data_IF_894620195641
#
_entry.id   IF_894620195641
#
_cell.length_a   1.000
_cell.length_b   1.000
_cell.length_c   1.000
_cell.angle_alpha   90.00
_cell.angle_beta   90.00
_cell.angle_gamma   90.00
#
_symmetry.space_group_name_H-M   'P 1'
#
loop_
_entity.id
_entity.type
_entity.pdbx_description
1 polymer ?
#
# COMPACT_ATOMS: atom_id res chain seq x y z
N UNK A 1 57.10 -26.11 30.09
CA UNK A 1 56.92 -25.65 31.62
C UNK A 1 55.79 -24.89 31.32
N UNK A 2 54.26 -24.94 31.46
CA UNK A 2 53.47 -26.17 31.50
C UNK A 2 52.27 -25.85 30.78
N UNK A 3 51.51 -27.22 29.71
CA UNK A 3 50.90 -28.53 30.15
C UNK A 3 49.66 -28.08 30.53
N UNK A 4 48.60 -28.13 30.01
CA UNK A 4 47.89 -29.37 29.31
C UNK A 4 46.68 -29.48 30.33
N UNK A 5 46.01 -29.28 30.32
CA UNK A 5 45.01 -30.22 30.21
C UNK A 5 43.15 -29.74 29.41
N UNK A 6 42.60 -31.00 28.68
CA UNK A 6 41.61 -31.10 27.68
C UNK A 6 41.31 -32.69 27.43
N UNK A 7 39.78 -33.49 26.89
CA UNK A 7 38.57 -33.03 27.63
C UNK A 7 38.48 -34.87 28.12
N UNK A 8 37.23 -35.62 28.04
CA UNK A 8 35.59 -35.33 27.42
C UNK A 8 35.29 -36.13 28.98
N UNK A 9 33.94 -36.83 28.93
CA UNK A 9 33.31 -37.80 27.82
C UNK A 9 32.50 -37.39 26.66
N UNK A 10 31.25 -38.10 26.41
CA UNK A 10 30.28 -38.14 25.53
C UNK A 10 28.72 -38.71 25.85
N UNK A 11 27.89 -38.46 25.75
CA UNK A 11 26.45 -38.76 25.67
C UNK A 11 25.89 -38.37 24.79
N UNK A 12 24.41 -38.65 23.90
CA UNK A 12 24.28 -39.86 23.59
C UNK A 12 23.06 -39.76 22.79
N UNK A 13 22.70 -40.71 21.91
CA UNK A 13 21.75 -41.43 20.64
C UNK A 13 20.02 -41.10 20.88
N UNK A 14 19.44 -40.37 20.19
CA UNK A 14 18.08 -40.97 20.19
C UNK A 14 17.44 -40.36 18.79
N UNK A 15 17.45 -40.85 17.28
CA UNK A 15 16.69 -42.58 17.02
C UNK A 15 15.19 -42.66 17.26
N UNK A 16 14.69 -41.98 16.42
CA UNK A 16 12.97 -42.72 15.64
C UNK A 16 12.43 -43.06 16.63
N UNK A 17 11.23 -42.26 16.13
CA UNK A 17 9.62 -42.67 16.43
C UNK A 17 9.03 -41.99 15.52
N UNK A 18 8.80 -42.91 14.58
CA UNK A 18 7.44 -42.64 13.41
C UNK A 18 6.66 -44.02 13.57
N UNK A 19 5.17 -43.73 13.38
CA UNK A 19 4.21 -44.71 13.47
C UNK A 19 2.70 -44.13 13.18
N UNK A 20 1.90 -44.89 12.83
CA UNK A 20 0.90 -44.42 11.57
C UNK A 20 -0.15 -43.96 12.32
N UNK A 21 -1.28 -42.76 11.57
CA UNK A 21 -2.13 -42.33 12.47
C UNK A 21 -3.14 -43.48 10.89
N UNK A 22 -3.95 -44.16 11.96
CA UNK A 22 -5.29 -44.80 11.17
C UNK A 22 -5.97 -43.99 10.03
N UNK A 23 -6.34 -44.65 8.95
CA UNK A 23 -7.11 -44.38 8.11
C UNK A 23 -8.86 -44.55 8.40
N UNK A 24 -9.49 -43.45 8.63
CA UNK A 24 -10.88 -43.25 8.55
C UNK A 24 -11.76 -42.70 7.77
N UNK A 25 -12.38 -43.41 6.63
CA UNK A 25 -12.86 -42.98 5.57
C UNK A 25 -14.26 -43.69 5.84
N UNK A 26 -15.04 -42.50 6.09
CA UNK A 26 -16.97 -43.09 5.73
C UNK A 26 -17.20 -41.79 4.90
N UNK A 27 -17.82 -42.41 4.12
CA UNK A 27 -19.06 -42.41 3.40
C UNK A 27 -19.73 -41.08 2.84
N UNK A 28 -20.04 -41.33 1.65
CA UNK A 28 -20.99 -40.55 1.12
C UNK A 28 -21.92 -39.77 0.77
N UNK A 29 -22.51 -39.71 -0.62
CA UNK A 29 -23.06 -38.57 -1.25
C UNK A 29 -22.87 -37.14 -1.31
N UNK A 30 -23.48 -36.43 -2.45
CA UNK A 30 -24.36 -36.70 -3.61
C UNK A 30 -23.96 -36.28 -4.84
N UNK A 31 -24.32 -37.09 -5.84
CA UNK A 31 -23.95 -36.50 -7.39
C UNK A 31 -25.53 -35.68 -7.28
N UNK A 32 -25.49 -34.72 -7.95
CA UNK A 32 -26.77 -33.52 -8.20
C UNK A 32 -25.88 -33.04 -9.88
N UNK A 33 -25.88 -33.18 -10.85
CA UNK A 33 -26.13 -32.50 -11.88
C UNK A 33 -27.48 -32.83 -12.91
N UNK A 34 -28.53 -32.25 -13.41
CA UNK A 34 -28.97 -31.97 -14.48
C UNK A 34 -28.37 -31.96 -15.74
N UNK A 35 -29.33 -32.35 -16.98
CA UNK A 35 -29.27 -32.12 -18.16
C UNK A 35 -30.16 -31.42 -18.01
N UNK A 36 -31.06 -30.39 -19.25
CA UNK A 36 -30.53 -30.47 -20.71
C UNK A 36 -29.57 -29.61 -21.65
N UNK A 37 -29.96 -29.89 -22.78
CA UNK A 37 -29.10 -28.76 -24.10
C UNK A 37 -29.81 -29.28 -25.21
N UNK A 38 -29.84 -27.93 -26.17
CA UNK A 38 -29.76 -27.69 -27.48
C UNK A 38 -31.70 -27.59 -27.94
N UNK A 39 -32.14 -27.36 -28.83
CA UNK A 39 -31.69 -26.99 -30.07
C UNK A 39 -32.14 -25.35 -30.24
N UNK A 40 -31.97 -24.61 -31.04
CA UNK A 40 -31.91 -24.39 -33.02
C UNK A 40 -31.06 -23.44 -33.80
N UNK A 41 -30.86 -23.69 -34.73
CA UNK A 41 -30.28 -22.30 -35.63
C UNK A 41 -31.41 -21.71 -36.71
N UNK A 42 -30.67 -21.04 -37.72
CA UNK A 42 -30.99 -20.84 -38.73
C UNK A 42 -32.18 -19.79 -39.60
N UNK A 43 -31.93 -18.96 -40.45
CA UNK A 43 -32.61 -17.67 -40.72
C UNK A 43 -31.82 -16.43 -41.50
N UNK A 44 -31.01 -16.33 -42.09
CA UNK A 44 -31.20 -16.84 -43.29
C UNK A 44 -31.40 -15.21 -44.17
N UNK A 45 -30.85 -14.28 -44.95
CA UNK A 45 -30.79 -12.83 -45.69
C UNK A 45 -31.47 -13.30 -47.10
N UNK A 46 -32.02 -12.11 -47.33
CA UNK A 46 -31.90 -11.59 -49.01
C UNK A 46 -32.08 -10.47 -49.26
N UNK A 47 -31.70 -9.93 -50.63
CA UNK A 47 -31.70 -8.61 -50.67
C UNK A 47 -32.67 -8.62 -51.94
N UNK A 48 -33.50 -7.51 -52.48
CA UNK A 48 -34.05 -7.25 -53.69
C UNK A 48 -33.47 -5.72 -54.01
N UNK A 49 -34.24 -5.46 -55.31
CA UNK A 49 -33.23 -4.34 -55.86
C UNK A 49 -34.37 -3.89 -56.93
N UNK A 50 -34.72 -2.27 -56.85
CA UNK A 50 -35.07 -1.65 -58.17
C UNK A 50 -36.26 -1.69 -59.01
N UNK A 51 -36.30 -1.18 -59.90
CA UNK A 51 -35.75 -0.03 -59.97
C UNK A 51 -36.91 1.53 -60.63
N UNK A 52 -35.90 2.73 -60.68
CA UNK A 52 -37.29 3.78 -61.11
C UNK A 52 -36.55 5.45 -61.68
N UNK A 53 -35.87 5.52 -62.44
CA UNK A 53 -36.01 6.75 -63.41
C UNK A 53 -36.58 8.01 -62.45
N UNK A 54 -36.46 9.60 -62.88
CA UNK A 54 -35.05 9.94 -63.58
C UNK A 54 -35.10 11.76 -63.31
N UNK A 55 -34.60 12.82 -64.10
CA UNK A 55 -34.51 13.91 -64.20
C UNK A 55 -34.82 14.97 -63.30
N UNK A 56 -34.17 16.15 -63.31
CA UNK A 56 -32.93 16.92 -63.32
C UNK A 56 -32.69 18.37 -62.92
N UNK A 57 -32.10 18.89 -63.64
CA UNK A 57 -31.32 20.11 -63.86
C UNK A 57 -31.37 20.98 -62.19
N UNK A 58 -30.02 21.68 -62.09
CA UNK A 58 -30.02 22.92 -61.95
C UNK A 58 -28.51 23.09 -60.95
N UNK A 59 -27.88 23.50 -61.83
CA UNK A 59 -26.31 24.58 -61.11
C UNK A 59 -26.81 26.27 -61.61
N UNK A 60 -26.04 27.30 -60.77
CA UNK A 60 -24.38 27.08 -60.77
C UNK A 60 -24.22 27.61 -59.45
N UNK A 61 -22.73 27.48 -58.52
CA UNK A 61 -21.86 28.40 -57.98
C UNK A 61 -22.40 29.26 -56.70
N UNK A 62 -21.86 28.98 -55.64
CA UNK A 62 -21.67 29.38 -54.40
C UNK A 62 -20.39 29.13 -54.20
N UNK A 63 -19.07 29.60 -54.30
CA UNK A 63 -17.95 29.38 -53.95
C UNK A 63 -17.54 29.75 -52.56
N UNK A 64 -17.64 28.90 -51.86
CA UNK A 64 -17.56 28.56 -50.55
C UNK A 64 -15.81 28.84 -50.03
N UNK A 65 -15.79 30.46 -50.19
CA UNK A 65 -14.22 30.60 -49.31
C UNK A 65 -13.86 29.97 -47.94
N UNK A 66 -13.29 29.22 -47.59
CA UNK A 66 -12.28 28.21 -46.34
C UNK A 66 -11.85 29.85 -45.86
N UNK A 67 -12.61 29.93 -44.82
CA UNK A 67 -12.04 30.84 -43.59
C UNK A 67 -11.52 30.01 -42.64
N UNK A 68 -9.81 30.12 -42.48
CA UNK A 68 -8.94 29.04 -41.58
C UNK A 68 -9.34 29.47 -40.70
N UNK A 69 -9.50 27.83 -39.90
CA UNK A 69 -10.16 27.75 -38.60
C UNK A 69 -9.43 28.34 -37.16
N UNK A 70 -9.92 29.36 -36.94
CA UNK A 70 -9.14 30.23 -35.75
C UNK A 70 -8.45 29.53 -34.89
N UNK A 71 -7.47 28.90 -34.49
CA UNK A 71 -6.50 28.73 -33.15
C UNK A 71 -7.37 29.29 -32.54
N UNK A 72 -8.00 29.07 -30.83
CA UNK A 72 -8.18 29.44 -30.29
C UNK A 72 -6.88 29.87 -29.47
N UNK A 73 -6.97 30.92 -29.26
CA UNK A 73 -5.78 31.98 -28.88
C UNK A 73 -5.65 31.31 -27.17
N UNK A 74 -4.19 31.81 -26.95
CA UNK A 74 -3.54 30.92 -25.50
C UNK A 74 -4.15 31.78 -24.74
N UNK A 75 -5.26 31.15 -23.71
CA UNK A 75 -5.82 31.61 -22.41
C UNK A 75 -4.34 31.42 -21.44
N UNK A 76 -3.54 32.39 -21.03
CA UNK A 76 -2.61 32.20 -19.60
C UNK A 76 -3.67 31.12 -18.80
N UNK A 77 -2.60 30.47 -17.95
CA UNK A 77 -3.35 29.80 -16.36
C UNK A 77 -3.99 31.40 -15.96
N UNK A 78 -4.93 31.30 -15.07
CA UNK A 78 -4.71 32.99 -14.36
C UNK A 78 -3.83 32.73 -13.24
N UNK A 79 -3.56 33.60 -12.78
CA UNK A 79 -2.00 33.91 -11.75
C UNK A 79 -2.48 32.86 -10.49
N UNK A 80 -1.23 32.42 -9.72
CA UNK A 80 -1.28 31.08 -9.58
C UNK A 80 -2.19 31.70 -8.23
N UNK A 81 -3.14 30.52 -7.82
CA UNK A 81 -3.98 30.50 -7.03
C UNK A 81 -2.92 30.19 -5.99
N UNK A 82 -3.20 30.25 -4.24
CA UNK A 82 -1.96 30.11 -3.32
C UNK A 82 -1.52 28.48 -3.69
N UNK A 83 -0.44 27.93 -3.79
CA UNK A 83 0.26 26.91 -3.86
C UNK A 83 -0.16 26.17 -2.53
N UNK A 84 -0.80 25.65 -2.82
CA UNK A 84 -0.72 24.92 -1.09
C UNK A 84 0.18 23.35 -1.32
N UNK A 85 1.14 23.66 -0.11
CA UNK A 85 2.62 22.33 -0.52
C UNK A 85 1.75 21.43 0.10
N UNK A 86 2.01 20.05 0.13
CA UNK A 86 1.77 18.85 0.06
C UNK A 86 2.16 18.15 1.38
N UNK A 87 1.12 18.31 2.91
CA UNK A 87 1.75 17.63 4.08
C UNK A 87 2.05 16.07 3.33
N UNK A 88 2.96 15.51 3.88
CA UNK A 88 3.74 14.05 3.65
C UNK A 88 3.98 13.34 4.87
N UNK A 89 3.41 12.13 5.03
CA UNK A 89 3.89 11.34 5.75
C UNK A 89 5.18 10.14 5.54
N UNK A 90 6.54 10.28 6.31
CA UNK A 90 7.96 9.28 5.71
C UNK A 90 7.29 8.67 7.32
N UNK A 91 7.07 6.52 6.76
CA UNK A 91 7.61 5.50 7.69
C UNK A 91 8.97 5.22 7.75
N UNK A 92 9.65 5.05 8.13
CA UNK A 92 11.18 4.00 8.49
C UNK A 92 11.09 3.00 8.78
N UNK A 93 11.70 1.91 8.30
CA UNK A 93 11.64 0.03 8.77
C UNK A 93 13.00 0.36 9.43
N UNK A 94 12.68 -0.75 10.41
CA UNK A 94 13.72 -1.28 11.42
C UNK A 94 14.81 -0.74 11.92
N UNK A 95 14.73 0.66 12.25
CA UNK A 95 15.23 2.14 12.96
C UNK A 95 14.85 1.35 14.33
N UNK A 96 16.14 1.70 15.39
CA UNK A 96 16.51 2.07 16.47
C UNK A 96 15.60 0.83 17.35
N UNK A 97 15.94 -0.87 16.78
CA UNK A 97 15.41 -1.64 17.11
C UNK A 97 16.57 -2.42 17.52
N UNK A 98 16.86 -3.02 19.15
CA UNK A 98 18.15 -3.51 19.32
C UNK A 98 19.04 -2.59 19.61
N UNK A 99 20.35 -3.15 18.91
CA UNK A 99 21.67 -2.06 19.06
C UNK A 99 21.89 -1.58 17.44
N UNK A 100 21.07 -1.88 16.54
CA UNK A 100 21.51 -1.90 15.09
C UNK A 100 20.78 -0.67 14.81
N UNK A 101 21.18 -0.11 13.25
CA UNK A 101 20.37 0.82 12.67
C UNK A 101 19.83 1.94 14.18
N UNK A 102 20.66 2.98 14.73
CA UNK A 102 20.43 3.64 15.47
C UNK A 102 20.15 5.38 14.69
N UNK A 103 19.36 5.91 14.84
CA UNK A 103 18.74 7.06 13.94
C UNK A 103 18.64 8.05 15.05
N UNK A 104 19.15 8.83 16.01
CA UNK A 104 18.73 10.16 16.81
C UNK A 104 17.42 11.18 16.02
N UNK A 105 16.47 11.24 16.46
CA UNK A 105 15.00 11.78 15.86
C UNK A 105 15.24 12.87 15.47
N UNK A 106 16.24 13.67 15.75
CA UNK A 106 17.18 15.32 15.99
C UNK A 106 17.58 15.43 14.16
N UNK A 107 18.36 14.61 14.18
CA UNK A 107 19.34 14.21 12.78
C UNK A 107 18.18 13.83 12.15
N UNK A 108 17.35 12.90 12.11
CA UNK A 108 16.35 12.37 11.52
C UNK A 108 15.85 13.67 10.49
N UNK A 109 15.08 14.47 11.67
CA UNK A 109 14.78 15.87 11.30
C UNK A 109 15.58 16.68 10.30
N UNK A 110 16.53 16.99 10.89
CA UNK A 110 18.01 17.83 10.05
C UNK A 110 18.18 17.00 8.53
N UNK A 111 18.38 15.74 8.91
CA UNK A 111 18.18 15.15 7.05
C UNK A 111 17.09 15.88 6.05
N UNK A 112 15.89 15.21 6.88
CA UNK A 112 14.42 15.34 6.23
C UNK A 112 14.22 17.32 5.61
N UNK A 113 15.10 18.16 6.82
CA UNK A 113 15.23 19.44 6.48
C UNK A 113 15.77 19.83 5.03
N UNK A 114 17.12 19.29 5.39
CA UNK A 114 18.01 19.58 4.44
C UNK A 114 17.55 18.68 2.60
N UNK A 115 16.42 18.22 2.74
CA UNK A 115 16.23 18.07 1.37
C UNK A 115 14.94 19.42 0.59
N UNK A 116 14.59 20.19 1.72
CA UNK A 116 14.15 21.35 1.50
C UNK A 116 13.08 21.35 1.63
N UNK A 117 12.42 20.29 2.35
CA UNK A 117 11.33 20.31 3.03
C UNK A 117 11.13 21.20 4.55
N UNK A 118 9.70 21.69 4.62
CA UNK A 118 9.56 22.16 5.88
C UNK A 118 8.23 21.52 6.96
N UNK A 119 8.18 22.22 8.04
CA UNK A 119 7.34 21.87 9.01
C UNK A 119 7.73 20.18 9.49
N UNK A 120 8.62 20.03 9.68
CA UNK A 120 9.13 18.84 9.93
C UNK A 120 9.06 18.36 11.09
N UNK A 121 8.44 17.50 11.55
CA UNK A 121 7.67 16.86 12.40
C UNK A 121 8.28 15.43 12.71
N UNK A 122 9.04 15.10 14.27
CA UNK A 122 9.10 13.50 14.19
C UNK A 122 8.06 12.90 15.49
N UNK A 123 7.51 11.58 14.78
CA UNK A 123 6.59 10.70 16.38
C UNK A 123 7.06 10.04 16.84
N UNK A 124 7.90 9.39 18.09
CA UNK A 124 8.34 8.67 18.77
C UNK A 124 9.56 7.95 18.26
N UNK A 125 10.53 7.29 18.59
CA UNK A 125 11.53 6.91 18.32
C UNK A 125 12.01 5.52 16.97
N UNK A 126 10.63 5.16 16.83
CA UNK A 126 10.28 4.49 15.28
C UNK A 126 10.37 4.87 14.24
N UNK A 127 10.73 6.23 13.99
CA UNK A 127 10.41 6.78 12.40
C UNK A 127 9.44 6.95 11.59
N UNK A 128 8.56 7.93 12.50
CA UNK A 128 7.75 8.36 11.78
C UNK A 128 7.86 9.87 11.48
N UNK A 129 7.81 10.13 10.10
CA UNK A 129 8.18 11.68 10.29
C UNK A 129 6.76 12.42 9.72
N UNK A 130 6.15 13.79 9.54
CA UNK A 130 5.37 14.60 8.96
C UNK A 130 6.19 15.43 8.58
N UNK A 131 6.06 16.26 7.14
CA UNK A 131 6.35 17.31 6.81
C UNK A 131 6.12 17.70 5.62
N UNK A 132 6.15 18.82 5.01
CA UNK A 132 5.35 19.59 3.91
C UNK A 132 6.31 19.53 2.57
N UNK A 133 5.81 19.38 1.81
CA UNK A 133 6.60 19.64 -0.16
C UNK A 133 6.44 20.03 -0.55
N UNK A 134 7.00 21.32 -1.01
CA UNK A 134 6.95 22.10 -2.35
C UNK A 134 6.61 21.43 -3.55
N UNK A 135 5.55 22.44 -4.17
CA UNK A 135 4.86 21.76 -5.32
C UNK A 135 6.15 21.70 -6.72
N UNK A 136 6.82 22.61 -6.54
CA UNK A 136 8.14 21.71 -7.48
C UNK A 136 9.19 20.79 -7.65
N UNK A 137 8.42 19.62 -6.98
CA UNK A 137 9.14 18.63 -6.56
C UNK A 137 8.83 17.17 -7.28
N UNK A 138 9.09 17.11 -8.26
CA UNK A 138 8.81 16.05 -9.18
C UNK A 138 9.56 14.78 -9.26
N UNK A 139 10.24 14.55 -7.99
CA UNK A 139 11.53 13.47 -7.36
C UNK A 139 10.62 12.36 -6.56
N UNK A 140 11.11 11.31 -6.61
CA UNK A 140 10.86 10.17 -5.66
C UNK A 140 10.83 10.44 -4.13
N UNK A 141 10.35 11.40 -3.03
CA UNK A 141 10.94 11.47 -1.97
C UNK A 141 11.09 10.27 -0.86
N UNK A 142 10.76 9.08 -1.12
CA UNK A 142 10.72 8.11 -0.19
C UNK A 142 12.72 8.13 -0.94
N UNK A 143 12.50 7.39 -2.14
CA UNK A 143 14.35 7.61 -2.65
C UNK A 143 15.20 8.53 -1.96
N UNK A 144 15.17 9.91 -2.54
CA UNK A 144 15.36 11.01 -1.57
C UNK A 144 15.86 10.76 -0.18
N UNK A 145 14.92 10.38 0.50
CA UNK A 145 14.88 10.30 2.21
C UNK A 145 16.33 9.27 2.29
N UNK A 146 15.83 8.44 1.77
CA UNK A 146 16.89 6.86 1.87
C UNK A 146 18.13 7.13 1.46
N UNK A 147 17.94 8.01 0.28
CA UNK A 147 19.61 8.73 -0.06
C UNK A 147 20.39 9.49 0.93
N UNK A 148 19.33 9.97 1.30
CA UNK A 148 20.05 11.29 2.35
C UNK A 148 20.33 10.60 3.72
N UNK A 149 19.36 10.16 4.30
CA UNK A 149 19.73 9.39 5.57
C UNK A 149 21.18 8.14 5.50
N UNK A 150 21.38 7.38 4.10
CA UNK A 150 21.96 6.40 4.12
C UNK A 150 23.81 7.46 3.83
N UNK A 151 23.60 8.29 3.39
CA UNK A 151 25.20 9.28 3.13
C UNK A 151 25.41 10.43 4.40
N UNK A 152 24.15 10.45 4.83
CA UNK A 152 24.74 11.53 6.38
C UNK A 152 24.88 10.44 7.36
N UNK A 153 23.98 9.72 7.83
CA UNK A 153 23.68 8.82 8.77
C UNK A 153 24.58 7.72 9.32
N UNK A 154 24.88 7.24 7.54
CA UNK A 154 25.57 5.01 7.54
C UNK A 154 23.96 4.52 7.62
N UNK A 155 22.97 4.76 8.02
CA UNK A 155 22.08 3.74 7.66
C UNK A 155 21.41 3.83 6.69
N UNK A 156 21.22 2.06 6.44
CA UNK A 156 20.25 1.80 5.18
C UNK A 156 18.95 1.24 5.85
N UNK A 157 17.90 1.96 5.76
CA UNK A 157 16.60 2.15 6.19
C UNK A 157 15.58 2.08 4.82
N UNK A 158 14.57 1.13 4.48
CA UNK A 158 13.65 1.44 3.63
C UNK A 158 12.77 2.64 4.51
N UNK A 159 12.21 3.21 3.39
CA UNK A 159 11.38 4.65 3.49
C UNK A 159 10.13 4.62 2.86
N UNK A 160 8.88 4.73 3.57
CA UNK A 160 7.48 4.50 2.79
C UNK A 160 6.71 5.85 3.26
N UNK A 161 6.88 7.24 1.85
CA UNK A 161 5.91 7.68 2.04
C UNK A 161 4.40 7.99 1.35
N UNK A 162 3.49 8.56 2.27
CA UNK A 162 2.18 8.56 2.25
C UNK A 162 1.79 10.20 1.97
N UNK A 163 0.31 10.18 1.39
CA UNK A 163 -0.05 11.73 1.18
C UNK A 163 -1.01 12.06 2.08
N UNK A 164 -0.84 12.88 3.05
CA UNK A 164 -1.57 13.27 4.79
C UNK A 164 -2.94 12.54 4.49
N UNK A 165 -4.07 13.07 3.63
CA UNK A 165 -4.89 12.32 3.33
C UNK A 165 -4.82 10.66 2.49
N UNK A 166 -3.84 9.88 3.01
CA UNK A 166 -4.07 8.87 2.43
C UNK A 166 -3.84 8.31 4.07
N UNK A 167 -3.00 9.05 4.78
CA UNK A 167 -2.92 8.37 6.46
C UNK A 167 -4.83 8.83 7.23
N UNK A 168 -5.22 10.06 6.31
CA UNK A 168 -6.34 10.17 7.39
C UNK A 168 -7.44 9.31 6.80
N UNK A 169 -7.61 9.10 5.51
CA UNK A 169 -8.27 7.77 5.06
C UNK A 169 -8.37 6.40 5.51
N UNK A 170 -6.97 6.32 5.97
CA UNK A 170 -6.69 5.16 6.28
C UNK A 170 -7.05 4.87 7.41
N UNK A 171 -6.89 5.91 8.83
CA UNK A 171 -7.90 5.90 10.33
C UNK A 171 -9.02 5.80 10.08
N UNK A 172 -9.60 6.23 9.05
CA UNK A 172 -11.37 6.35 9.06
C UNK A 172 -12.28 5.16 8.31
N UNK A 173 -11.30 4.27 7.52
CA UNK A 173 -11.32 3.29 6.54
C UNK A 173 -11.35 2.37 7.56
N UNK A 174 -11.14 2.25 9.07
CA UNK A 174 -10.62 0.85 9.52
C UNK A 174 -11.66 0.29 9.95
N UNK A 175 -12.23 -1.17 9.17
CA UNK A 175 -13.19 -1.95 9.57
C UNK A 175 -12.92 -3.19 10.71
N UNK A 176 -11.78 -2.84 11.40
CA UNK A 176 -11.57 -3.85 12.37
C UNK A 176 -11.76 -2.78 13.73
N UNK A 177 -12.09 -1.59 13.60
CA UNK A 177 -12.37 -0.68 14.97
C UNK A 177 -12.95 -1.06 15.70
N UNK A 178 -14.06 -1.96 14.87
CA UNK A 178 -15.81 -2.13 16.18
C UNK A 178 -14.91 -3.98 17.00
N UNK A 179 -13.93 -4.44 16.40
CA UNK A 179 -13.32 -5.74 17.18
C UNK A 179 -11.79 -5.65 17.94
N UNK A 180 -11.49 -4.66 17.41
CA UNK A 180 -9.61 -3.81 18.05
C UNK A 180 -10.03 -3.62 19.67
N UNK A 181 -10.72 -4.48 20.68
CA UNK A 181 -10.36 -4.03 22.33
C UNK A 181 -9.72 -3.37 22.62
N UNK A 182 -7.92 -3.77 22.07
CA UNK A 182 -6.83 -3.14 22.71
C UNK A 182 -6.19 -2.70 21.36
N UNK A 183 -6.01 -1.42 21.21
CA UNK A 183 -5.34 -0.59 20.27
C UNK A 183 -4.03 -1.29 19.78
N UNK A 184 -3.03 -1.18 20.92
CA UNK A 184 -1.96 -2.46 20.89
C UNK A 184 -1.59 -3.30 20.35
N UNK A 185 -2.83 -4.15 20.07
CA UNK A 185 -3.16 -5.19 18.96
C UNK A 185 -3.60 -5.07 17.61
N UNK A 186 -3.91 -3.84 17.44
CA UNK A 186 -4.18 -3.30 16.36
C UNK A 186 -3.27 -3.29 15.01
N UNK A 187 -2.81 -3.27 14.03
CA UNK A 187 -1.78 -2.89 13.26
C UNK A 187 -2.03 -2.30 12.13
N UNK A 188 -1.72 -1.29 11.50
CA UNK A 188 -2.16 -0.95 10.02
C UNK A 188 -0.40 -1.71 9.09
N UNK A 189 -0.39 -2.59 8.27
CA UNK A 189 0.69 -2.66 7.81
C UNK A 189 0.20 -1.61 6.50
N UNK A 190 1.50 -0.94 6.31
CA UNK A 190 2.07 0.01 5.70
C UNK A 190 2.40 -0.44 4.12
N UNK A 191 1.87 -0.91 2.80
CA UNK A 191 3.08 -1.20 1.49
C UNK A 191 3.39 0.05 0.98
N UNK A 192 4.68 -0.68 0.37
CA UNK A 192 5.37 0.31 -0.54
C UNK A 192 4.76 1.18 -1.25
N UNK A 193 3.74 0.98 -1.84
CA UNK A 193 2.72 0.94 -3.09
C UNK A 193 1.60 -0.21 -3.24
N UNK A 194 0.70 0.09 -3.95
CA UNK A 194 -0.62 -0.45 -4.62
C UNK A 194 -0.27 -1.97 -5.11
N UNK A 195 0.74 -2.17 -5.55
CA UNK A 195 0.74 -3.82 -6.16
C UNK A 195 0.79 -4.62 -5.23
N UNK A 196 1.67 -3.89 -4.12
CA UNK A 196 2.66 -4.82 -2.78
C UNK A 196 1.26 -4.57 -1.79
N UNK A 197 0.31 -3.98 -2.08
CA UNK A 197 -1.13 -4.49 -1.36
C UNK A 197 -2.10 -4.97 -1.93
N UNK A 198 -1.90 -5.37 -3.03
CA UNK A 198 -2.48 -5.96 -4.02
C UNK A 198 -2.49 -7.87 -3.64
N UNK A 199 -0.98 -7.79 -3.71
CA UNK A 199 -0.36 -9.44 -2.94
C UNK A 199 -0.92 -9.98 -2.06
N UNK A 200 -1.45 -9.25 -0.63
CA UNK A 200 -2.18 -9.55 0.22
C UNK A 200 -3.58 -9.88 0.22
N UNK A 201 -4.23 -9.77 -0.86
CA UNK A 201 -5.33 -10.20 -1.71
C UNK A 201 -5.98 -12.22 -0.98
N UNK A 202 -4.58 -12.60 -1.41
CA UNK A 202 -5.22 -14.29 -1.42
C UNK A 202 -5.22 -14.92 -0.17
N UNK A 203 -4.53 -14.12 0.84
CA UNK A 203 -4.54 -14.06 2.11
C UNK A 203 -5.95 -13.86 3.13
N UNK A 204 -6.83 -13.05 2.51
CA UNK A 204 -8.21 -12.96 2.46
C UNK A 204 -8.50 -14.33 2.79
N UNK A 205 -8.66 -15.26 1.47
CA UNK A 205 -9.31 -16.14 1.40
C UNK A 205 -9.43 -17.48 2.30
N UNK A 206 -8.09 -17.08 3.33
CA UNK A 206 -7.63 -18.04 4.18
C UNK A 206 -8.47 -17.62 5.64
N UNK A 207 -8.69 -18.54 6.69
CA UNK A 207 -9.03 -18.62 8.03
C UNK A 207 -8.14 -18.00 8.88
N UNK A 208 -8.48 -16.89 9.84
CA UNK A 208 -7.33 -16.49 10.57
C UNK A 208 -7.71 -16.29 11.99
N UNK A 209 -8.65 -17.05 12.23
CA UNK A 209 -9.19 -16.94 13.72
C UNK A 209 -8.30 -17.50 15.05
N UNK A 210 -8.61 -16.62 15.83
CA UNK A 210 -8.88 -15.12 16.68
C UNK A 210 -8.52 -14.39 15.70
N UNK A 211 -7.41 -14.34 15.32
CA UNK A 211 -6.58 -12.99 14.56
C UNK A 211 -7.71 -12.53 13.35
N UNK A 212 -7.46 -11.36 12.82
CA UNK A 212 -8.79 -10.73 11.33
C UNK A 212 -7.48 -9.88 10.49
N UNK A 213 -7.71 -10.22 9.49
CA UNK A 213 -7.25 -9.53 7.83
C UNK A 213 -8.73 -8.62 7.72
N UNK A 214 -8.31 -7.48 6.98
CA UNK A 214 -8.91 -6.52 6.30
C UNK A 214 -7.78 -5.85 5.16
N UNK A 215 -8.50 -5.40 4.33
CA UNK A 215 -7.52 -4.68 3.03
C UNK A 215 -8.39 -3.11 3.00
N UNK A 216 -7.72 -2.50 3.50
CA UNK A 216 -8.61 -0.93 2.77
C UNK A 216 -7.57 -0.24 1.51
N UNK A 217 -7.91 1.17 1.62
CA UNK A 217 -7.70 1.75 0.05
C UNK A 217 -6.43 1.74 -0.07
N UNK A 218 -5.29 1.95 1.15
CA UNK A 218 -3.67 2.44 1.04
C UNK A 218 -2.87 1.32 1.76
N UNK A 219 -4.08 0.60 3.21
CA UNK A 219 -3.36 -0.18 3.96
C UNK A 219 -3.59 -1.34 4.47
N UNK A 220 -3.07 -2.22 5.04
CA UNK A 220 -3.91 -3.44 5.37
C UNK A 220 -4.06 -3.36 6.83
N UNK A 221 -5.15 -3.90 7.57
CA UNK A 221 -5.70 -3.76 8.87
C UNK A 221 -5.52 -5.19 9.52
N UNK A 222 -4.71 -5.18 10.55
CA UNK A 222 -4.04 -6.92 10.98
C UNK A 222 -4.84 -6.53 12.47
N UNK A 223 -5.94 -7.39 13.05
CA UNK A 223 -5.96 -7.71 14.18
C UNK A 223 -5.13 -9.18 15.16
N UNK A 224 -4.48 -8.72 15.88
CA UNK A 224 -3.76 -9.87 16.61
C UNK A 224 -4.44 -10.03 18.52
N UNK A 225 -5.75 -10.67 18.64
CA UNK A 225 -5.60 -10.58 19.70
C UNK A 225 -5.16 -11.16 20.83
N UNK A 226 -4.06 -12.48 20.16
CA UNK A 226 -3.05 -13.48 21.09
C UNK A 226 -2.06 -12.13 21.25
N UNK A 227 -1.50 -11.26 20.80
CA UNK A 227 -0.17 -11.00 20.53
C UNK A 227 0.40 -10.66 19.28
N UNK A 228 0.99 -9.56 18.81
CA UNK A 228 1.94 -9.26 18.40
C UNK A 228 2.87 -9.45 17.57
N UNK A 229 3.65 -10.18 18.60
CA UNK A 229 4.82 -11.35 18.20
C UNK A 229 4.76 -12.09 17.83
N UNK A 230 3.39 -12.98 18.80
CA UNK A 230 2.84 -14.65 18.54
C UNK A 230 2.31 -14.47 17.08
N UNK A 231 1.77 -13.80 16.24
CA UNK A 231 0.71 -13.45 15.26
C UNK A 231 0.73 -14.26 13.97
N UNK A 232 0.21 -15.48 14.52
CA UNK A 232 0.43 -15.81 12.65
C UNK A 232 0.45 -15.20 11.25
N UNK A 233 -0.76 -14.40 11.39
CA UNK A 233 -1.30 -13.33 10.49
C UNK A 233 -0.17 -12.29 10.23
N UNK A 234 0.23 -11.77 10.87
CA UNK A 234 1.57 -10.73 11.06
C UNK A 234 2.69 -10.92 10.16
N UNK A 235 3.31 -12.74 10.67
CA UNK A 235 4.18 -13.42 9.99
C UNK A 235 3.94 -14.00 9.23
N UNK A 236 2.87 -13.99 8.53
CA UNK A 236 2.21 -14.04 7.02
C UNK A 236 2.51 -13.05 6.34
N UNK A 237 1.47 -12.13 6.50
CA UNK A 237 1.97 -11.07 5.62
C UNK A 237 3.11 -10.14 5.97
N UNK A 238 4.34 -10.05 7.04
CA UNK A 238 5.49 -9.95 6.69
C UNK A 238 6.13 -10.79 5.61
N UNK A 239 6.25 -12.42 5.74
CA UNK A 239 6.66 -12.95 4.63
C UNK A 239 5.94 -12.84 3.46
N UNK A 240 4.80 -12.78 3.33
CA UNK A 240 4.80 -12.04 1.39
C UNK A 240 5.25 -10.54 0.97
N UNK A 241 5.09 -9.96 2.11
CA UNK A 241 6.00 -8.18 1.93
C UNK A 241 7.50 -8.47 1.98
N UNK A 242 8.45 -8.80 2.91
CA UNK A 242 9.19 -8.73 2.96
C UNK A 242 9.29 -7.71 3.66
N UNK A 243 10.47 -6.34 2.96
CA UNK A 243 10.99 -5.18 3.20
C UNK A 243 10.02 -4.12 2.86
N UNK A 244 9.16 -4.85 1.47
CA UNK A 244 7.55 -3.71 1.13
C UNK A 244 7.08 -3.34 2.24
N UNK A 245 6.53 -3.38 3.08
CA UNK A 245 5.67 -3.89 4.01
C UNK A 245 6.20 -2.80 5.56
N UNK A 246 5.31 -2.24 5.87
CA UNK A 246 6.19 -1.23 7.48
C UNK A 246 5.10 -1.03 7.99
N UNK A 247 4.85 -2.19 9.29
CA UNK A 247 3.72 -2.53 10.02
C UNK A 247 3.46 -1.21 11.46
N UNK A 248 2.63 -0.36 11.56
CA UNK A 248 2.22 0.46 12.48
C UNK A 248 1.01 0.79 13.59
N UNK A 249 0.75 0.39 14.90
CA UNK A 249 0.18 0.59 15.56
C UNK A 249 -1.14 1.97 15.26
N UNK A 250 -1.83 0.95 15.42
CA UNK A 250 -3.08 2.27 15.07
C UNK A 250 -3.16 3.18 16.09
N UNK A 251 -2.72 3.61 17.25
CA UNK A 251 -2.41 4.64 18.03
C UNK A 251 -1.27 5.49 17.07
N UNK A 252 -0.30 5.21 17.15
CA UNK A 252 0.49 6.20 16.02
C UNK A 252 0.27 6.22 14.82
N UNK A 253 -0.82 5.39 13.91
CA UNK A 253 -1.20 6.23 12.89
C UNK A 253 -2.41 7.30 12.85
N UNK A 254 -2.99 7.15 14.27
CA UNK A 254 -4.34 8.08 14.52
C UNK A 254 -3.18 9.64 15.03
N UNK A 255 -2.06 9.30 15.79
CA UNK A 255 -1.55 10.53 16.32
C UNK A 255 -0.53 11.37 14.87
N UNK A 256 -0.57 10.23 13.92
CA UNK A 256 -0.47 10.88 12.60
C UNK A 256 -1.18 11.75 11.93
N UNK A 257 -2.19 11.14 12.04
CA UNK A 257 -3.43 12.00 11.22
C UNK A 257 -4.10 13.04 11.63
N UNK A 258 -4.21 13.09 13.22
CA UNK A 258 -3.73 14.49 14.14
C UNK A 258 -3.04 14.99 13.52
N UNK A 259 -1.34 14.67 13.48
CA UNK A 259 -0.56 16.06 13.03
C UNK A 259 -0.56 16.54 11.73
N UNK A 260 -1.14 15.82 10.74
CA UNK A 260 -1.56 16.18 9.38
C UNK A 260 -2.40 17.09 9.33
N UNK A 261 -3.92 16.95 9.79
CA UNK A 261 -4.67 17.70 10.40
C UNK A 261 -4.43 19.10 10.64
N UNK A 262 -3.40 18.87 11.87
CA UNK A 262 -2.74 20.11 12.58
C UNK A 262 -2.11 20.91 11.16
N UNK A 263 -1.15 19.85 10.31
CA UNK A 263 -0.23 20.96 9.47
C UNK A 263 -1.07 21.83 8.58
N UNK A 264 -2.37 21.41 8.12
CA UNK A 264 -3.65 21.63 7.08
C UNK A 264 -4.07 22.74 7.15
N UNK A 265 -4.71 22.60 8.72
CA UNK A 265 -5.05 23.71 9.53
C UNK A 265 -4.23 25.30 9.42
N UNK A 266 -2.53 24.74 9.97
CA UNK A 266 -1.71 25.60 10.03
C UNK A 266 -1.30 26.78 8.90
N UNK A 267 -1.66 25.94 7.48
CA UNK A 267 -1.31 26.50 5.84
C UNK A 267 -2.05 27.32 5.23
N UNK A 268 -3.40 27.67 6.25
CA UNK A 268 -4.93 28.29 5.94
C UNK A 268 -4.95 29.56 6.39
N UNK A 269 -4.26 29.88 7.48
CA UNK A 269 -4.22 31.13 8.49
C UNK A 269 -3.02 31.84 7.54
#
# INVERSE_FOLDING_TARGET
>A
MDSAQTPPPLASRNQDRCRPGLAGDLGGGVLSRSRPCAPHPSGACRAGEHPGRAASDLRPDVAVGLAPLGVPAYRPPPPAVRAVSGTRVALLRGINVGKAKRIPMAELRRVVESLGFTDVRTLLNSGNVVFSVPEKNPGDIASRIQTAIRDQLGVTTRVTVLEGKEVTAAVRENPLSSVAVNPSRLLFMVPTDLAALAELKPLLAKRWAPESLAIGSRVAYLWCPGGVTDSTLLAAVTRNLGERGTARNVTTMTKLAAMVEASSRGSQA
#
